data_IF_261454571710
#
_entry.id   IF_261454571710
#
_cell.length_a   1.000
_cell.length_b   1.000
_cell.length_c   1.000
_cell.angle_alpha   90.00
_cell.angle_beta   90.00
_cell.angle_gamma   90.00
#
_symmetry.space_group_name_H-M   'P 1'
#
loop_
_entity.id
_entity.type
_entity.pdbx_description
1 polymer ?
#
# COMPACT_ATOMS: atom_id res chain seq x y z
N UNK A 1 -7.78 2.58 15.00
CA UNK A 1 -8.53 1.87 14.40
C UNK A 1 -9.92 0.33 15.25
N UNK A 2 -10.40 0.38 14.00
CA UNK A 2 -11.59 -0.25 14.57
C UNK A 2 -11.40 -1.89 14.20
N UNK A 3 -10.75 -2.51 14.58
CA UNK A 3 -10.34 -3.73 14.34
C UNK A 3 -11.32 -5.08 14.29
N UNK A 4 -12.90 -4.57 14.86
CA UNK A 4 -14.02 -5.60 14.40
C UNK A 4 -14.47 -5.53 13.29
N UNK A 5 -14.22 -4.19 12.18
CA UNK A 5 -14.58 -3.65 10.90
C UNK A 5 -13.36 -4.11 10.02
N UNK A 6 -11.74 -4.10 10.44
CA UNK A 6 -10.97 -3.96 9.21
C UNK A 6 -9.64 -4.37 10.16
N UNK A 7 -8.90 -5.05 9.11
CA UNK A 7 -7.75 -5.94 9.50
C UNK A 7 -6.50 -4.48 9.65
N UNK A 8 -5.96 -4.37 10.63
CA UNK A 8 -4.26 -4.15 10.36
C UNK A 8 -3.55 -4.45 9.27
N UNK A 9 -2.86 -3.72 8.13
CA UNK A 9 -1.81 -4.28 6.95
C UNK A 9 -0.83 -3.46 7.26
N UNK A 10 0.59 -4.00 7.36
CA UNK A 10 1.62 -3.45 7.44
C UNK A 10 2.24 -3.79 5.88
N UNK A 11 2.41 -3.42 5.17
CA UNK A 11 2.92 -3.64 4.06
C UNK A 11 4.59 -2.55 3.39
N UNK A 12 5.22 -3.75 3.33
CA UNK A 12 7.01 -3.01 3.37
C UNK A 12 7.41 -2.61 1.88
N UNK A 13 7.10 -1.79 1.53
CA UNK A 13 7.21 -0.99 -0.32
C UNK A 13 9.22 -0.82 0.09
N UNK A 14 9.83 -1.79 -0.48
CA UNK A 14 11.21 -1.94 -0.80
C UNK A 14 11.49 -0.98 -2.21
N UNK A 15 10.49 -0.69 -3.15
CA UNK A 15 11.06 0.03 -4.25
C UNK A 15 12.48 -0.37 -4.86
N UNK A 16 12.86 0.15 -5.37
CA UNK A 16 13.97 -0.48 -6.18
C UNK A 16 15.13 -0.36 -5.23
N UNK A 17 15.37 -1.02 -4.39
CA UNK A 17 16.65 -2.31 -3.16
C UNK A 17 16.30 -4.10 -3.72
N UNK A 18 17.57 -4.27 -2.96
CA UNK A 18 18.16 -5.63 -2.56
C UNK A 18 17.95 -5.87 -4.50
N UNK A 19 19.05 -7.07 -4.24
CA UNK A 19 19.02 -8.13 -4.93
C UNK A 19 18.46 -9.23 -4.85
N UNK A 20 18.47 -10.37 -5.46
CA UNK A 20 17.51 -11.66 -4.88
C UNK A 20 18.17 -12.31 -3.83
N UNK A 21 19.60 -12.08 -3.69
CA UNK A 21 20.37 -12.89 -2.16
C UNK A 21 20.09 -12.10 -1.27
N UNK A 22 19.95 -10.89 -1.29
CA UNK A 22 19.96 -9.40 -0.33
C UNK A 22 18.51 -9.76 -0.26
N UNK A 23 17.41 -10.01 -0.51
CA UNK A 23 15.59 -10.19 -0.57
C UNK A 23 16.00 -11.54 0.12
N UNK A 24 15.96 -12.38 -0.54
CA UNK A 24 16.40 -13.95 0.51
C UNK A 24 16.99 -13.66 1.90
N UNK A 25 17.76 -12.70 2.26
CA UNK A 25 18.83 -12.63 3.45
C UNK A 25 17.73 -11.85 4.23
N UNK A 26 17.53 -11.00 3.98
CA UNK A 26 16.42 -10.30 4.26
C UNK A 26 15.47 -10.32 4.74
N UNK A 27 14.44 -11.45 4.34
CA UNK A 27 13.03 -12.23 4.72
C UNK A 27 13.44 -13.15 5.71
N UNK A 28 14.41 -13.84 5.47
CA UNK A 28 14.70 -14.91 6.76
C UNK A 28 14.77 -14.56 7.82
N UNK A 29 15.73 -12.67 7.62
CA UNK A 29 15.36 -12.14 9.53
C UNK A 29 13.67 -11.32 9.63
N UNK A 30 13.05 -11.26 8.90
CA UNK A 30 11.87 -10.50 9.37
C UNK A 30 10.98 -11.72 9.37
N UNK A 31 10.80 -12.85 8.56
CA UNK A 31 9.75 -13.89 8.81
C UNK A 31 9.90 -14.53 10.74
N UNK A 32 10.78 -14.57 11.00
CA UNK A 32 10.90 -14.99 12.37
C UNK A 32 10.62 -14.03 13.35
N UNK A 33 11.01 -12.44 12.84
CA UNK A 33 10.45 -11.50 13.60
C UNK A 33 8.94 -11.34 13.83
N UNK A 34 8.38 -11.69 12.87
CA UNK A 34 6.76 -11.57 12.83
C UNK A 34 5.96 -12.10 12.43
N UNK A 35 6.82 -13.64 13.24
CA UNK A 35 5.65 -14.99 12.73
C UNK A 35 4.45 -14.84 14.06
N UNK A 36 4.15 -14.13 14.93
CA UNK A 36 3.67 -14.12 16.08
C UNK A 36 2.23 -12.67 15.73
N UNK A 37 2.19 -12.50 14.49
CA UNK A 37 1.74 -10.78 14.38
C UNK A 37 -0.22 -10.74 13.87
N UNK A 38 -0.52 -10.12 14.69
CA UNK A 38 -1.78 -10.26 14.46
C UNK A 38 -2.76 -9.36 13.26
N UNK A 39 -1.78 -8.61 12.73
CA UNK A 39 -1.68 -7.84 11.29
C UNK A 39 -1.19 -8.32 10.41
N UNK A 40 -1.96 -8.62 9.28
CA UNK A 40 -1.58 -8.77 7.80
C UNK A 40 -0.03 -8.32 7.59
N UNK A 41 0.88 -9.12 7.41
CA UNK A 41 2.26 -7.94 6.61
C UNK A 41 2.80 -8.45 5.39
N UNK A 42 2.92 -7.83 4.72
CA UNK A 42 3.09 -7.64 3.32
C UNK A 42 4.38 -7.51 3.04
N UNK A 43 5.20 -8.10 2.33
CA UNK A 43 6.70 -6.97 1.72
C UNK A 43 6.40 -7.18 -0.04
N UNK A 44 6.07 -6.24 -0.27
CA UNK A 44 5.77 -5.79 -1.83
C UNK A 44 7.48 -5.48 -2.43
N UNK A 45 8.12 -6.40 -2.92
CA UNK A 45 9.25 -6.10 -3.92
C UNK A 45 9.70 -6.19 -5.60
N UNK A 46 10.96 -6.03 -5.73
CA UNK A 46 10.92 -5.59 -7.32
C UNK A 46 10.22 -6.63 -7.72
N UNK A 47 10.09 -6.80 -9.19
CA UNK A 47 9.82 -7.94 -9.78
C UNK A 47 10.90 -8.92 -9.95
N UNK A 48 12.28 -8.62 -10.15
CA UNK A 48 13.45 -9.12 -10.13
C UNK A 48 13.68 -10.02 -8.75
N UNK A 49 12.44 -9.98 -7.50
CA UNK A 49 12.74 -10.63 -6.32
C UNK A 49 11.62 -11.40 -5.92
N UNK A 50 10.78 -11.12 -6.47
CA UNK A 50 9.20 -12.20 -6.19
C UNK A 50 9.40 -13.17 -6.44
N UNK A 51 10.24 -14.15 -7.34
CA UNK A 51 10.53 -15.68 -7.23
C UNK A 51 11.02 -16.08 -6.16
N UNK A 52 12.36 -15.65 -5.32
CA UNK A 52 12.65 -15.85 -4.02
C UNK A 52 11.95 -15.09 -3.51
N UNK A 53 11.54 -14.03 -3.00
CA UNK A 53 10.35 -13.79 -2.26
C UNK A 53 9.65 -14.88 -1.59
N UNK A 54 8.86 -15.10 -3.08
CA UNK A 54 7.43 -16.23 -2.66
C UNK A 54 7.71 -17.92 -2.25
N UNK A 55 9.14 -17.81 -2.77
CA UNK A 55 9.96 -19.32 -2.00
C UNK A 55 10.19 -19.19 -0.97
N UNK A 56 10.89 -18.13 -0.70
CA UNK A 56 11.43 -18.03 1.26
C UNK A 56 10.02 -17.90 2.09
N UNK A 57 8.68 -17.41 1.79
CA UNK A 57 7.95 -17.10 2.49
C UNK A 57 6.51 -18.18 2.48
N UNK A 58 7.40 -19.21 1.55
CA UNK A 58 6.00 -20.42 1.78
C UNK A 58 5.66 -20.75 2.94
N UNK A 59 4.42 -21.02 3.69
CA UNK A 59 4.00 -21.35 4.89
C UNK A 59 4.33 -20.86 5.93
N UNK A 60 4.65 -19.31 5.66
CA UNK A 60 4.66 -18.13 6.45
C UNK A 60 3.51 -17.22 6.60
N UNK A 61 3.24 -16.20 7.52
CA UNK A 61 2.32 -15.32 7.39
C UNK A 61 2.75 -14.39 6.54
N UNK A 62 4.01 -14.36 5.99
CA UNK A 62 4.18 -12.94 5.27
C UNK A 62 3.82 -13.31 3.94
N UNK A 63 3.15 -12.11 3.34
CA UNK A 63 2.58 -12.03 2.34
C UNK A 63 3.74 -11.24 1.40
N UNK A 64 3.75 -11.77 0.08
CA UNK A 64 4.28 -10.68 -1.20
C UNK A 64 3.47 -10.40 -1.91
N UNK A 65 3.85 -8.89 -2.40
CA UNK A 65 3.14 -8.05 -3.01
C UNK A 65 4.20 -7.85 -4.40
N UNK A 66 3.42 -7.44 -5.19
CA UNK A 66 4.61 -6.43 -6.44
C UNK A 66 4.58 -5.10 -6.36
N UNK A 67 5.11 -4.20 -7.19
CA UNK A 67 5.46 -2.63 -6.49
C UNK A 67 4.46 -1.74 -8.45
N UNK A 68 4.19 -3.02 -8.49
CA UNK A 68 3.00 -2.27 -10.30
C UNK A 68 2.91 -3.72 -11.09
N UNK A 69 2.10 -3.30 -11.75
CA UNK A 69 1.26 -4.32 -12.92
C UNK A 69 0.86 -3.54 -14.30
N UNK A 70 0.76 -4.28 -15.37
CA UNK A 70 -0.11 -3.76 -16.58
C UNK A 70 -1.46 -3.83 -16.44
N UNK A 71 -2.22 -3.12 -17.47
CA UNK A 71 -3.58 -3.54 -17.53
C UNK A 71 -3.90 -4.11 -18.54
N UNK A 72 -2.88 -4.87 -19.44
CA UNK A 72 -3.16 -5.70 -20.67
C UNK A 72 -3.05 -6.90 -20.17
N UNK A 73 -3.56 -8.15 -20.43
CA UNK A 73 -3.34 -9.56 -20.48
C UNK A 73 -1.83 -9.64 -20.71
N UNK A 74 -1.95 -9.43 -22.21
CA UNK A 74 -0.51 -9.68 -22.84
C UNK A 74 -0.46 -8.67 -24.02
N UNK A 75 0.92 -8.43 -24.99
CA UNK A 75 0.88 -8.05 -26.23
C UNK A 75 2.13 -7.17 -26.49
N UNK A 76 1.82 -6.31 -27.17
CA UNK A 76 3.58 -5.45 -27.50
C UNK A 76 3.89 -4.55 -26.05
N UNK A 77 4.16 -4.82 -24.94
CA UNK A 77 4.56 -3.84 -23.56
C UNK A 77 5.83 -4.24 -23.37
N UNK A 78 7.03 -4.20 -24.24
CA UNK A 78 8.27 -4.85 -23.61
C UNK A 78 8.27 -3.98 -22.60
N UNK A 79 8.54 -5.06 -21.64
CA UNK A 79 9.33 -4.54 -19.90
C UNK A 79 8.20 -4.59 -19.22
N UNK A 80 6.98 -4.54 -19.51
CA UNK A 80 5.42 -4.47 -18.65
C UNK A 80 5.35 -5.89 -18.20
N UNK A 81 5.24 -6.20 -17.17
CA UNK A 81 4.49 -7.45 -16.77
C UNK A 81 3.00 -7.31 -16.41
N UNK A 82 2.12 -8.22 -16.91
CA UNK A 82 0.88 -8.60 -16.44
C UNK A 82 0.39 -9.13 -15.22
N UNK A 83 -1.14 -8.79 -15.19
CA UNK A 83 -1.69 -9.34 -13.83
C UNK A 83 -1.71 -10.80 -13.91
N UNK A 84 -2.20 -11.34 -14.63
CA UNK A 84 -2.09 -12.97 -15.31
C UNK A 84 -0.72 -13.56 -14.50
N UNK A 85 0.38 -12.71 -15.21
CA UNK A 85 2.07 -13.59 -15.19
C UNK A 85 2.10 -13.79 -13.32
N UNK A 86 1.95 -11.90 -12.30
CA UNK A 86 1.92 -11.97 -11.25
C UNK A 86 1.09 -12.78 -10.02
N UNK A 87 -0.37 -13.39 -10.93
CA UNK A 87 -1.14 -14.14 -9.97
C UNK A 87 -0.50 -15.61 -10.42
N UNK A 88 -0.20 -16.06 -11.37
CA UNK A 88 0.30 -17.39 -11.95
C UNK A 88 1.26 -17.89 -10.76
N UNK A 89 2.19 -16.09 -10.37
CA UNK A 89 3.83 -16.74 -9.12
C UNK A 89 2.69 -16.73 -7.81
N UNK A 90 2.06 -16.71 -7.77
CA UNK A 90 1.24 -16.75 -6.52
C UNK A 90 1.07 -15.09 -5.42
N UNK A 91 1.49 -14.13 -6.17
CA UNK A 91 1.57 -12.93 -5.82
C UNK A 91 0.04 -12.81 -5.36
N UNK A 92 0.13 -11.46 -3.99
CA UNK A 92 -1.62 -11.43 -3.62
C UNK A 92 -1.64 -9.96 -3.68
N UNK A 93 -0.54 -9.45 -3.35
CA UNK A 93 -0.86 -7.92 -3.57
C UNK A 93 -0.10 -6.93 -4.84
N UNK A 94 -0.51 -5.60 -4.84
CA UNK A 94 0.23 -4.94 -5.67
C UNK A 94 0.26 -3.33 -5.20
N UNK A 95 0.90 -3.01 -5.62
CA UNK A 95 1.02 -1.45 -5.23
C UNK A 95 0.79 -0.45 -6.38
N UNK A 96 0.10 -0.18 -6.59
CA UNK A 96 -0.47 0.91 -7.97
C UNK A 96 -0.58 1.93 -7.45
N UNK A 97 -0.06 3.50 -8.66
CA UNK A 97 -0.29 4.67 -8.24
C UNK A 97 0.35 5.42 -7.32
N UNK A 98 1.60 4.86 -6.69
CA UNK A 98 2.73 5.20 -5.85
C UNK A 98 3.03 6.62 -6.55
N UNK A 99 3.32 7.24 -5.34
CA UNK A 99 3.79 9.17 -5.64
C UNK A 99 4.97 8.87 -6.46
N UNK A 100 5.64 8.33 -6.59
CA UNK A 100 6.96 8.21 -7.45
C UNK A 100 6.52 7.94 -8.78
N UNK A 101 5.49 6.67 -9.11
CA UNK A 101 5.45 6.32 -10.28
C UNK A 101 4.74 7.63 -11.31
N UNK A 102 3.76 8.03 -10.20
CA UNK A 102 3.17 9.11 -10.83
C UNK A 102 3.89 10.57 -11.34
N UNK A 103 4.98 10.78 -10.19
CA UNK A 103 5.87 11.81 -10.33
C UNK A 103 6.89 11.38 -11.98
N UNK A 104 7.58 9.96 -12.04
CA UNK A 104 8.82 10.05 -12.35
C UNK A 104 7.88 8.91 -13.90
N UNK A 105 7.38 8.58 -13.60
CA UNK A 105 6.60 7.33 -14.75
C UNK A 105 5.36 7.46 -15.82
N UNK A 106 5.39 9.02 -15.12
CA UNK A 106 3.95 9.49 -16.11
C UNK A 106 2.39 8.86 -15.05
N UNK A 107 2.18 7.51 -14.79
CA UNK A 107 1.13 7.43 -14.09
C UNK A 107 0.24 8.30 -14.06
N UNK A 108 -0.89 8.07 -14.76
CA UNK A 108 -2.09 9.13 -13.78
C UNK A 108 -3.30 8.77 -13.30
N UNK A 109 -4.65 9.11 -12.62
CA UNK A 109 -5.54 8.88 -11.85
C UNK A 109 -6.29 7.66 -13.17
N UNK A 110 -6.19 8.54 -14.83
CA UNK A 110 -6.83 6.86 -15.83
C UNK A 110 -5.88 5.50 -15.52
N UNK A 111 -4.68 5.94 -15.81
CA UNK A 111 -3.80 4.47 -15.59
C UNK A 111 -4.14 4.24 -14.77
N UNK A 112 -3.70 4.62 -12.98
CA UNK A 112 -3.96 3.92 -11.96
C UNK A 112 -5.31 3.15 -11.83
N UNK A 113 -6.68 3.60 -12.86
CA UNK A 113 -8.04 3.03 -12.40
C UNK A 113 -8.02 1.30 -12.80
N UNK A 114 -7.41 2.07 -14.21
CA UNK A 114 -6.60 0.89 -15.33
C UNK A 114 -6.14 -0.40 -14.51
N UNK A 115 -5.05 -0.40 -14.07
CA UNK A 115 -4.37 -0.90 -13.51
C UNK A 115 -5.05 -1.75 -12.30
N UNK A 116 -6.07 -1.18 -11.20
CA UNK A 116 -6.58 -1.28 -10.26
C UNK A 116 -7.73 -2.42 -10.73
N UNK A 117 -8.39 -2.52 -11.72
CA UNK A 117 -9.60 -2.91 -11.89
C UNK A 117 -8.92 -4.63 -12.94
N UNK A 118 -7.81 -3.91 -13.40
CA UNK A 118 -7.27 -5.54 -14.16
C UNK A 118 -6.72 -6.09 -13.10
N UNK A 119 -6.10 -5.83 -11.83
CA UNK A 119 -5.33 -6.53 -10.73
C UNK A 119 -6.64 -6.90 -9.89
N UNK A 120 -8.25 -6.26 -9.60
CA UNK A 120 -9.17 -6.90 -9.36
C UNK A 120 -9.41 -7.83 -10.13
N UNK A 121 -9.73 -8.28 -11.27
CA UNK A 121 -10.24 -8.79 -12.32
C UNK A 121 -9.55 -10.39 -11.94
N UNK A 122 -7.83 -10.03 -12.38
CA UNK A 122 -6.78 -10.99 -11.59
C UNK A 122 -7.30 -11.91 -9.95
N UNK A 123 -7.27 -11.44 -9.22
CA UNK A 123 -8.16 -11.54 -8.41
C UNK A 123 -6.66 -11.09 -6.72
N UNK A 124 -6.01 -10.12 -7.49
CA UNK A 124 -5.11 -9.75 -6.82
C UNK A 124 -5.65 -8.22 -5.62
N UNK A 125 -4.72 -8.13 -4.66
CA UNK A 125 -5.56 -6.63 -3.90
C UNK A 125 -5.00 -6.08 -4.21
N UNK A 126 -5.10 -5.08 -5.02
CA UNK A 126 -4.31 -3.27 -5.41
C UNK A 126 -4.41 -2.70 -4.00
N UNK A 127 -3.21 -2.02 -3.78
CA UNK A 127 -2.75 -1.43 -2.82
C UNK A 127 -2.82 0.04 -3.68
N UNK A 128 -4.08 1.03 -3.64
CA UNK A 128 -4.03 2.16 -4.28
C UNK A 128 -3.42 3.01 -3.72
N UNK A 129 -2.12 4.11 -3.85
CA UNK A 129 -1.66 5.04 -3.35
C UNK A 129 -2.04 6.10 -4.09
N UNK A 130 -2.95 7.43 -3.24
CA UNK A 130 -3.00 8.85 -3.19
C UNK A 130 -2.58 9.54 -2.26
N UNK A 131 -2.50 10.80 -2.67
CA UNK A 131 -1.81 12.04 -2.20
C UNK A 131 -1.43 13.22 -2.97
N UNK A 132 -1.59 14.34 -1.48
CA UNK A 132 -1.02 15.37 -2.78
C UNK A 132 0.41 16.20 -2.50
N UNK A 133 0.85 16.79 -3.62
CA UNK A 133 1.93 17.36 -3.49
C UNK A 133 1.93 18.60 -2.11
N UNK A 134 3.20 18.85 -1.93
CA UNK A 134 3.51 20.30 -1.24
C UNK A 134 2.55 21.55 -1.34
N UNK A 135 2.62 22.29 -2.51
CA UNK A 135 2.13 23.23 -3.05
C UNK A 135 0.30 23.26 -3.04
N UNK A 136 0.20 22.04 -3.15
CA UNK A 136 -1.46 21.53 -3.13
C UNK A 136 -1.98 21.24 -1.74
N UNK A 137 -1.08 21.78 -1.18
CA UNK A 137 -1.11 21.24 0.78
C UNK A 137 -1.43 22.67 0.62
N UNK A 138 -0.16 23.42 0.42
CA UNK A 138 -0.25 24.94 0.58
C UNK A 138 -1.10 26.11 0.66
N UNK A 139 -1.34 25.50 -0.58
CA UNK A 139 -3.11 25.95 -1.27
C UNK A 139 -4.25 25.98 -0.67
N UNK A 140 -3.99 24.65 0.31
CA UNK A 140 -5.06 23.92 1.29
C UNK A 140 -6.59 23.73 0.14
N UNK A 141 -6.00 22.27 -0.81
CA UNK A 141 -6.90 21.68 -1.62
C UNK A 141 -6.28 20.71 -1.61
N UNK A 142 -5.79 19.59 -0.64
CA UNK A 142 -5.47 18.78 0.05
C UNK A 142 -6.71 17.91 -0.24
N UNK A 143 -7.90 18.34 0.12
CA UNK A 143 -9.20 17.39 0.31
C UNK A 143 -9.82 16.83 -1.05
N UNK A 144 -10.04 18.06 -2.34
CA UNK A 144 -9.88 17.99 -3.52
C UNK A 144 -9.34 16.98 -4.51
N UNK A 145 -7.99 17.37 -4.18
CA UNK A 145 -6.49 16.48 -4.46
C UNK A 145 -7.05 14.79 -3.88
N UNK A 146 -6.86 14.83 -2.85
CA UNK A 146 -7.80 13.40 -2.30
C UNK A 146 -8.96 12.91 -2.92
N UNK A 147 -9.70 13.39 -2.98
CA UNK A 147 -11.56 13.21 -3.34
C UNK A 147 -11.53 12.87 -5.08
N UNK A 148 -10.31 13.60 -6.21
CA UNK A 148 -10.40 13.50 -6.78
C UNK A 148 -9.96 12.09 -7.29
N UNK A 149 -8.56 11.73 -6.83
CA UNK A 149 -7.71 10.40 -6.85
C UNK A 149 -8.88 9.26 -6.86
N UNK A 150 -9.28 9.40 -5.20
CA UNK A 150 -9.92 8.12 -4.98
C UNK A 150 -11.20 7.74 -5.77
N UNK A 151 -12.13 9.51 -6.64
CA UNK A 151 -13.02 8.97 -7.57
C UNK A 151 -12.79 8.24 -8.83
N UNK A 152 -11.50 8.70 -9.53
CA UNK A 152 -10.68 8.24 -10.63
C UNK A 152 -10.36 6.94 -10.56
N UNK A 153 -9.34 6.97 -9.25
CA UNK A 153 -8.90 5.64 -9.20
C UNK A 153 -10.03 4.36 -9.02
N UNK A 154 -10.86 4.72 -8.64
CA UNK A 154 -11.62 3.60 -8.16
C UNK A 154 -13.18 3.78 -8.80
N UNK A 155 -12.77 4.45 -10.32
CA UNK A 155 -14.17 4.23 -11.37
C UNK A 155 -14.53 3.57 -11.61
N UNK A 156 -16.34 2.99 -11.47
CA UNK A 156 -16.64 1.27 -11.85
C UNK A 156 -15.62 0.44 -11.36
N UNK A 157 -14.95 0.57 -9.92
CA UNK A 157 -15.10 -0.73 -9.25
C UNK A 157 -16.62 -0.84 -8.48
N UNK A 158 -17.24 -1.91 -8.34
CA UNK A 158 -17.76 -2.30 -7.63
C UNK A 158 -17.77 -2.17 -6.14
N UNK A 159 -18.79 -2.32 -5.28
CA UNK A 159 -18.59 -2.67 -4.06
C UNK A 159 -18.11 -4.03 -3.25
N UNK A 160 -18.62 -4.67 -3.94
CA UNK A 160 -18.05 -6.07 -3.22
C UNK A 160 -16.41 -6.18 -3.76
N UNK A 161 -15.88 -5.89 -5.05
CA UNK A 161 -14.16 -5.69 -5.28
C UNK A 161 -13.82 -4.50 -4.46
N UNK A 162 -14.35 -3.63 -3.93
CA UNK A 162 -13.56 -2.99 -3.11
C UNK A 162 -13.17 -3.63 -1.73
N UNK A 163 -13.97 -4.70 -1.56
CA UNK A 163 -13.54 -5.58 -0.16
C UNK A 163 -11.80 -5.86 -0.38
N UNK A 164 -11.23 -5.86 -1.45
CA UNK A 164 -10.56 -6.39 -1.92
C UNK A 164 -9.05 -5.04 -2.34
N UNK A 165 -9.65 -4.10 -2.05
CA UNK A 165 -8.45 -2.91 -2.22
C UNK A 165 -7.98 -2.23 -1.13
N UNK A 166 -7.00 -1.99 -0.70
CA UNK A 166 -6.12 -1.12 0.43
C UNK A 166 -6.09 0.03 0.01
N UNK A 167 -6.33 1.20 0.22
CA UNK A 167 -5.75 2.61 0.16
C UNK A 167 -4.26 2.72 0.64
N UNK A 168 -3.61 3.43 0.11
CA UNK A 168 -2.57 4.05 0.67
C UNK A 168 -2.46 5.91 0.69
N UNK A 169 -2.62 6.24 1.73
CA UNK A 169 -2.19 7.86 1.93
C UNK A 169 -0.93 8.19 1.95
N UNK A 170 -0.05 8.77 1.09
CA UNK A 170 1.22 9.18 0.73
C UNK A 170 0.80 11.01 0.81
N UNK A 171 1.17 11.50 2.17
CA UNK A 171 1.54 12.94 1.80
C UNK A 171 2.91 12.81 1.11
N UNK A 172 3.04 13.39 -0.12
CA UNK A 172 4.24 13.01 -1.01
C UNK A 172 5.03 14.07 -0.39
N UNK A 173 4.60 15.53 -0.16
CA UNK A 173 5.62 16.24 0.82
C UNK A 173 6.11 15.94 1.83
N UNK A 174 6.03 14.39 2.72
CA UNK A 174 6.95 14.15 3.68
C UNK A 174 7.45 12.85 3.28
N UNK A 175 7.37 12.18 2.31
CA UNK A 175 8.06 11.13 1.17
C UNK A 175 9.59 11.80 1.27
N UNK A 176 10.43 11.02 1.71
CA UNK A 176 11.85 10.95 1.65
C UNK A 176 12.43 12.72 2.08
N UNK A 177 11.62 13.78 2.37
CA UNK A 177 12.40 15.02 1.95
C UNK A 177 12.94 15.64 3.64
N UNK A 178 12.76 14.61 4.75
CA UNK A 178 12.90 14.43 6.44
C UNK A 178 11.61 15.25 6.94
N UNK A 179 10.74 15.62 6.15
CA UNK A 179 9.86 16.12 6.91
C UNK A 179 8.76 14.88 7.31
N UNK A 180 7.98 14.89 8.70
CA UNK A 180 6.93 14.22 8.70
C UNK A 180 5.62 14.51 9.14
N UNK A 181 4.50 14.00 8.51
CA UNK A 181 3.53 14.72 8.86
C UNK A 181 3.30 14.21 10.30
N UNK A 182 2.13 14.25 11.25
CA UNK A 182 1.64 14.21 12.20
C UNK A 182 0.95 13.65 12.40
N UNK A 183 0.38 12.24 13.73
CA UNK A 183 -0.22 11.59 13.73
C UNK A 183 -1.81 11.83 13.72
N UNK A 184 -2.09 13.51 13.48
CA UNK A 184 -3.26 14.28 13.69
C UNK A 184 -3.33 14.76 11.93
N UNK A 185 -2.55 14.83 11.38
CA UNK A 185 -2.66 15.35 9.80
C UNK A 185 -2.50 14.10 9.17
N UNK A 186 -2.29 13.03 9.67
CA UNK A 186 -2.39 11.35 8.89
C UNK A 186 -3.80 10.82 9.11
N UNK A 187 -4.30 10.98 10.45
CA UNK A 187 -6.04 10.94 10.64
C UNK A 187 -6.78 11.76 9.89
N UNK A 188 -6.41 13.27 9.96
CA UNK A 188 -7.36 13.85 9.23
C UNK A 188 -7.62 13.75 7.78
N UNK A 189 -6.35 12.83 7.20
CA UNK A 189 -6.87 12.85 5.68
C UNK A 189 -7.21 11.26 5.57
N UNK A 190 -6.79 10.50 6.22
CA UNK A 190 -7.00 9.01 6.64
C UNK A 190 -8.88 8.89 6.83
N UNK A 191 -9.34 9.79 8.04
CA UNK A 191 -10.63 9.73 7.72
C UNK A 191 -11.89 10.87 6.62
N UNK A 192 -10.88 11.90 6.04
CA UNK A 192 -11.59 12.25 4.68
C UNK A 192 -12.22 10.96 3.79
N UNK A 193 -10.41 10.47 3.40
CA UNK A 193 -10.54 8.92 2.28
C UNK A 193 -11.86 8.24 2.39
N UNK A 194 -12.16 8.23 4.07
CA UNK A 194 -13.15 6.63 4.41
C UNK A 194 -14.27 7.32 4.09
N UNK A 195 -14.82 9.09 4.54
CA UNK A 195 -15.56 9.65 4.56
C UNK A 195 -16.27 10.01 3.16
N UNK A 196 -15.40 9.99 1.83
CA UNK A 196 -15.44 10.02 0.25
C UNK A 196 -15.77 8.72 0.15
N UNK A 197 -14.92 7.38 0.53
CA UNK A 197 -15.45 5.88 -0.32
C UNK A 197 -17.00 5.90 0.52
N UNK A 198 -17.83 6.31 1.88
CA UNK A 198 -18.55 6.15 2.16
C UNK A 198 -19.77 7.09 1.35
N UNK A 199 -19.70 8.05 0.87
CA UNK A 199 -20.53 8.87 -0.59
C UNK A 199 -20.66 8.23 -1.41
N UNK A 200 -19.21 7.49 -2.09
CA UNK A 200 -19.08 6.97 -3.18
C UNK A 200 -19.78 5.45 -3.32
N UNK A 201 -20.03 4.74 -2.07
CA UNK A 201 -20.86 3.25 -1.84
C UNK A 201 -21.51 3.60 -0.61
N UNK A 202 -21.16 2.98 0.25
CA UNK A 202 -21.89 3.08 1.53
C UNK A 202 -21.14 3.45 2.99
N UNK A 203 -21.80 3.75 4.11
CA UNK A 203 -20.74 3.60 5.54
C UNK A 203 -20.06 2.12 5.81
N UNK A 204 -20.93 0.88 5.63
CA UNK A 204 -20.49 -0.22 5.62
C UNK A 204 -18.85 -0.85 5.19
N UNK A 205 -18.94 -0.49 3.54
CA UNK A 205 -17.86 -1.25 2.66
C UNK A 205 -17.14 -0.11 2.76
N UNK A 206 -16.90 1.16 3.29
CA UNK A 206 -16.13 2.27 3.76
C UNK A 206 -15.45 1.87 4.75
N UNK A 207 -15.93 1.34 5.99
CA UNK A 207 -15.89 0.84 7.45
C UNK A 207 -14.92 -0.14 7.07
N UNK A 208 -14.94 -1.21 6.24
CA UNK A 208 -14.69 -2.43 5.69
C UNK A 208 -13.01 -2.05 5.02
N UNK A 209 -12.73 -0.82 4.58
CA UNK A 209 -11.62 -0.47 4.12
C UNK A 209 -10.25 -0.60 4.89
N UNK A 210 -9.31 -1.02 4.06
CA UNK A 210 -8.07 -0.66 5.75
C UNK A 210 -7.92 0.85 4.66
N UNK A 211 -7.15 1.37 5.60
CA UNK A 211 -6.41 2.87 4.97
C UNK A 211 -4.81 2.95 5.65
N UNK A 212 -3.84 2.62 4.76
CA UNK A 212 -2.57 3.07 5.41
C UNK A 212 -2.12 4.32 5.40
N UNK A 213 -1.26 4.40 6.39
CA UNK A 213 -0.58 5.82 5.97
C UNK A 213 0.75 5.35 5.48
N UNK A 214 1.12 6.41 4.35
CA UNK A 214 2.67 6.02 3.13
C UNK A 214 3.44 6.91 3.32
N UNK A 215 3.19 7.66 4.30
CA UNK A 215 4.53 8.72 4.48
C UNK A 215 5.37 8.08 5.49
N UNK A 216 6.30 8.92 6.04
CA UNK A 216 7.38 8.44 6.83
C UNK A 216 7.08 8.40 7.83
N UNK A 217 6.48 6.39 8.15
CA UNK A 217 6.08 5.81 9.45
C UNK A 217 7.63 4.92 9.70
N UNK A 218 8.33 4.66 10.84
CA UNK A 218 9.13 4.41 11.31
C UNK A 218 8.69 3.87 12.58
N UNK A 219 9.52 3.21 13.62
CA UNK A 219 9.71 2.47 14.53
C UNK A 219 9.23 3.21 16.37
N UNK A 220 10.06 4.64 15.56
CA UNK A 220 9.56 5.61 16.97
C UNK A 220 7.89 6.55 16.61
N UNK A 221 7.64 6.71 15.87
CA UNK A 221 5.72 6.86 15.30
C UNK A 221 5.33 5.69 15.24
N UNK A 222 5.42 4.64 14.57
CA UNK A 222 4.15 3.45 14.34
C UNK A 222 3.14 3.63 15.26
N UNK A 223 3.73 3.73 16.79
CA UNK A 223 2.36 3.35 18.02
C UNK A 223 1.21 4.29 17.51
N UNK A 224 1.99 5.94 17.71
CA UNK A 224 1.21 7.33 18.18
C UNK A 224 0.42 6.41 16.73
N UNK A 225 0.81 6.38 15.27
CA UNK A 225 -0.02 6.47 14.14
C UNK A 225 -0.89 5.96 14.06
N UNK A 226 -0.88 4.39 14.35
CA UNK A 226 -1.81 3.00 14.34
C UNK A 226 -2.64 3.57 15.46
N UNK A 227 -2.14 3.98 16.51
CA UNK A 227 -3.21 4.29 17.58
C UNK A 227 -4.33 5.24 17.13
N UNK A 228 -4.16 6.28 15.75
CA UNK A 228 -5.75 6.99 15.32
C UNK A 228 -6.77 6.04 14.63
N UNK A 229 -7.99 6.68 14.88
CA UNK A 229 -9.02 5.82 14.27
C UNK A 229 -9.07 5.24 12.84
N UNK A 230 -8.73 6.18 12.37
CA UNK A 230 -8.41 5.56 10.81
C UNK A 230 -7.41 5.53 9.94
N UNK A 231 -6.01 5.43 11.02
CA UNK A 231 -5.29 5.02 10.14
C UNK A 231 -4.94 3.54 10.68
N UNK A 232 -5.16 2.22 9.67
CA UNK A 232 -5.61 1.22 9.52
C UNK A 232 -3.90 -0.13 9.63
N UNK A 233 -3.26 0.79 9.69
CA UNK A 233 -1.28 0.20 8.91
C UNK A 233 -0.79 0.93 7.92
N UNK A 234 0.23 1.07 7.62
CA UNK A 234 1.36 1.53 6.64
C UNK A 234 1.50 0.89 5.68
N UNK A 235 2.26 1.93 4.56
CA UNK A 235 3.19 1.19 3.48
C UNK A 235 3.98 1.99 3.47
N UNK A 236 5.20 1.13 4.45
CA UNK A 236 6.58 1.37 4.89
C UNK A 236 7.90 1.74 3.81
N UNK A 237 8.93 2.48 3.59
CA UNK A 237 9.93 2.66 2.60
C UNK A 237 10.84 2.22 3.63
N UNK A 238 11.71 3.08 3.75
CA UNK A 238 12.91 2.66 3.80
C UNK A 238 13.64 1.69 5.60
N UNK A 239 12.50 1.79 6.25
CA UNK A 239 12.44 1.14 7.51
C UNK A 239 12.19 -0.39 7.32
N UNK A 240 11.03 -0.61 6.39
CA UNK A 240 10.88 -2.16 5.80
C UNK A 240 11.89 -2.86 5.13
N UNK A 241 13.61 -2.14 4.88
CA UNK A 241 15.00 -2.78 4.37
C UNK A 241 15.65 -3.22 5.32
N UNK A 242 14.93 -2.74 6.84
CA UNK A 242 16.13 -3.12 8.03
C UNK A 242 14.86 -4.21 9.29
N UNK A 243 15.02 -5.46 9.50
CA UNK A 243 14.04 -5.98 10.27
C UNK A 243 13.79 -5.73 11.18
N UNK A 244 14.67 -5.27 12.10
CA UNK A 244 14.28 -5.17 13.14
C UNK A 244 13.46 -3.85 13.39
N UNK A 245 13.85 -3.12 12.55
CA UNK A 245 12.83 -1.40 12.13
C UNK A 245 11.63 -1.94 11.96
N UNK A 246 11.59 -2.41 10.92
CA UNK A 246 9.91 -3.30 10.26
C UNK A 246 9.12 -4.39 11.32
N UNK A 247 9.92 -5.26 11.87
CA UNK A 247 9.39 -5.95 13.05
C UNK A 247 8.65 -5.25 14.01
N UNK A 248 9.56 -3.63 14.35
CA UNK A 248 8.61 -3.24 15.45
C UNK A 248 7.55 -1.94 15.30
N UNK A 249 7.49 -1.99 13.76
CA UNK A 249 6.55 -0.92 13.46
C UNK A 249 5.38 -2.12 12.95
N UNK A 250 4.80 -3.59 12.81
CA UNK A 250 4.64 -5.08 13.05
C UNK A 250 4.08 -5.17 14.18
N UNK A 251 5.07 -4.62 15.28
CA UNK A 251 4.41 -5.19 16.62
C UNK A 251 3.90 -3.88 17.41
N UNK A 252 3.87 -2.63 17.04
CA UNK A 252 3.04 -1.47 16.91
C UNK A 252 1.27 -1.78 16.40
N UNK A 253 1.17 -2.37 15.29
CA UNK A 253 0.09 -2.62 14.60
C UNK A 253 -0.72 -3.76 15.07
N UNK A 254 0.12 -4.60 15.79
CA UNK A 254 -0.40 -6.09 16.27
C UNK A 254 -1.41 -5.90 17.91
N UNK A 255 -1.21 -4.50 18.36
CA UNK A 255 -1.61 -4.79 19.69
C UNK A 255 -3.44 -3.92 20.01
#
# INVERSE_FOLDING_TARGET
MDKTKRKAIIAGNWKMNKTPNEAKALLAEIIPAVKDADCEVIACVPYVDLSVALEATQGTNVKIGAENCHWAESGAFTGEISTGMLKEMGVEYVVLGHSERRQYFGETDETVNKRTKAALAAGLKPIVCVGELLWERECDITEEVIARQIKLDLFNVTEEELKNVVIAYEPVWAIGTGKTATAEQAEEVCAFIRATLAKLYNQDAADAVTIQYGGSMNENNAEELVSKTNVDGGLIGGASLVAEKFAAIVKAASV
#
